data_IF_676627769391
#
_entry.id   IF_676627769391
#
_cell.length_a   1.000
_cell.length_b   1.000
_cell.length_c   1.000
_cell.angle_alpha   90.00
_cell.angle_beta   90.00
_cell.angle_gamma   90.00
#
_symmetry.space_group_name_H-M   'P 1'
#
loop_
_entity.id
_entity.type
_entity.pdbx_description
1 polymer ?
#
# COMPACT_ATOMS: atom_id res chain seq x y z
N UNK A 1 -25.85 -16.41 18.98
CA UNK A 1 -25.67 -14.54 18.39
C UNK A 1 -24.85 -14.75 17.08
N UNK A 2 -25.51 -14.49 16.19
CA UNK A 2 -25.59 -14.62 14.67
C UNK A 2 -24.73 -13.19 14.59
N UNK A 3 -23.57 -12.82 14.32
CA UNK A 3 -22.64 -11.88 14.08
C UNK A 3 -23.35 -11.00 12.82
N UNK A 4 -24.13 -10.09 13.17
CA UNK A 4 -24.40 -9.31 11.90
C UNK A 4 -23.78 -8.61 11.22
N UNK A 5 -22.06 -8.53 11.50
CA UNK A 5 -21.14 -7.95 10.69
C UNK A 5 -21.28 -6.45 10.85
N UNK A 6 -21.77 -6.08 11.95
CA UNK A 6 -22.10 -5.05 12.38
C UNK A 6 -20.86 -3.91 12.46
N UNK A 7 -20.50 -2.37 12.08
CA UNK A 7 -19.70 -1.72 13.08
C UNK A 7 -19.39 -0.85 14.08
N UNK A 8 -18.59 -1.37 14.79
CA UNK A 8 -18.68 -0.43 16.36
C UNK A 8 -17.60 0.28 16.46
N UNK A 9 -17.94 1.69 16.95
CA UNK A 9 -16.74 2.14 17.06
C UNK A 9 -17.06 2.05 19.01
N UNK A 10 -15.84 1.55 19.50
CA UNK A 10 -15.88 1.86 21.02
C UNK A 10 -14.88 3.28 21.23
N UNK A 11 -15.20 3.99 22.37
CA UNK A 11 -14.29 5.06 22.52
C UNK A 11 -14.81 5.42 24.25
N UNK A 12 -13.68 5.62 25.19
CA UNK A 12 -14.17 6.30 26.45
C UNK A 12 -15.06 5.47 27.19
N UNK A 13 -14.63 3.50 27.11
CA UNK A 13 -15.71 3.09 27.62
C UNK A 13 -16.96 2.74 26.90
N UNK A 14 -17.34 4.17 25.91
CA UNK A 14 -18.58 3.63 25.16
C UNK A 14 -18.69 3.13 24.29
N UNK A 15 -19.61 2.48 23.33
CA UNK A 15 -20.20 1.43 22.41
C UNK A 15 -21.00 2.37 21.24
N UNK A 16 -20.74 2.91 20.26
CA UNK A 16 -21.05 3.51 19.47
C UNK A 16 -21.80 2.64 18.41
N UNK A 17 -22.94 2.53 17.64
CA UNK A 17 -23.16 1.40 16.95
C UNK A 17 -24.56 2.49 15.99
N UNK A 18 -24.89 1.75 14.95
CA UNK A 18 -26.24 2.39 14.06
C UNK A 18 -25.62 3.09 13.53
N UNK A 19 -24.72 3.41 12.59
CA UNK A 19 -24.30 4.52 11.77
C UNK A 19 -25.03 4.08 10.34
N UNK A 20 -25.29 5.58 9.94
CA UNK A 20 -26.09 5.99 8.46
C UNK A 20 -24.98 5.72 7.12
N UNK A 21 -23.52 6.10 7.77
CA UNK A 21 -22.47 5.51 6.69
C UNK A 21 -21.55 5.39 7.59
N UNK A 22 -20.94 4.33 6.58
CA UNK A 22 -19.52 3.89 7.09
C UNK A 22 -18.50 3.56 6.00
N UNK A 23 -17.18 4.09 6.50
CA UNK A 23 -15.81 4.10 5.63
C UNK A 23 -15.00 4.03 6.42
N UNK A 24 -14.14 2.48 6.05
CA UNK A 24 -12.87 2.55 7.25
C UNK A 24 -11.67 1.86 5.91
N UNK A 25 -10.58 2.37 5.74
CA UNK A 25 -9.77 1.75 4.68
C UNK A 25 -8.28 1.82 5.41
N UNK A 26 -7.58 0.14 4.75
CA UNK A 26 -6.94 0.19 4.98
C UNK A 26 -5.83 -0.37 3.90
N UNK A 27 -4.52 -0.05 4.31
CA UNK A 27 -3.54 -0.61 3.23
C UNK A 27 -2.35 -1.25 3.38
N UNK A 28 -1.02 -1.54 2.25
CA UNK A 28 0.11 -1.87 2.92
C UNK A 28 0.66 -0.61 2.33
N UNK A 29 0.51 0.71 1.54
CA UNK A 29 0.78 1.55 1.09
C UNK A 29 0.62 2.88 1.82
N UNK A 30 -0.92 2.51 2.32
CA UNK A 30 -1.72 3.76 3.06
C UNK A 30 -1.40 3.51 4.58
N UNK A 31 -0.52 4.33 4.98
CA UNK A 31 -0.18 4.82 6.89
C UNK A 31 -0.47 6.15 7.28
N UNK A 32 -0.97 6.25 7.80
CA UNK A 32 -1.95 5.43 8.92
C UNK A 32 -3.13 4.58 8.19
N UNK A 33 -3.92 3.71 9.03
CA UNK A 33 -5.39 3.68 8.28
C UNK A 33 -6.37 4.54 9.15
N UNK A 34 -7.48 4.52 8.42
CA UNK A 34 -8.46 5.61 8.68
C UNK A 34 -9.61 5.23 8.57
N UNK A 35 -10.74 6.08 9.35
CA UNK A 35 -12.01 5.90 9.24
C UNK A 35 -13.06 7.08 9.02
N UNK A 36 -14.36 7.46 8.64
CA UNK A 36 -15.04 7.90 8.84
C UNK A 36 -16.57 7.59 9.09
N UNK A 37 -17.14 7.99 9.99
CA UNK A 37 -18.41 7.36 10.27
C UNK A 37 -19.29 8.09 10.77
N UNK A 38 -20.96 8.06 9.91
CA UNK A 38 -21.77 9.09 10.08
C UNK A 38 -23.07 8.67 10.52
N UNK A 39 -23.32 9.30 12.14
CA UNK A 39 -24.63 8.85 12.29
C UNK A 39 -25.92 10.59 12.20
N UNK A 40 -27.02 9.67 12.16
CA UNK A 40 -27.72 11.01 12.25
C UNK A 40 -28.76 10.52 13.60
N UNK A 41 -28.58 11.22 14.71
CA UNK A 41 -29.75 10.90 16.05
C UNK A 41 -31.01 10.88 15.86
N UNK A 42 -30.72 10.29 16.63
CA UNK A 42 -32.69 9.75 16.52
C UNK A 42 -33.58 10.06 18.09
N UNK A 43 -33.10 11.65 18.07
CA UNK A 43 -34.19 12.57 19.41
C UNK A 43 -33.88 13.98 18.87
N UNK A 44 -34.23 14.44 18.09
CA UNK A 44 -34.76 16.04 18.52
C UNK A 44 -35.03 16.35 19.94
N UNK A 45 -34.06 17.51 20.57
CA UNK A 45 -34.40 17.59 21.68
C UNK A 45 -33.35 17.40 23.06
N UNK A 46 -32.64 16.35 22.98
CA UNK A 46 -32.07 16.12 23.85
C UNK A 46 -30.18 16.67 23.84
N UNK A 47 -29.90 17.03 24.65
CA UNK A 47 -27.90 17.29 24.47
C UNK A 47 -28.00 15.39 23.81
N UNK A 48 -26.99 15.85 22.57
CA UNK A 48 -25.88 14.59 22.44
C UNK A 48 -25.62 13.97 23.45
N UNK A 49 -26.11 12.35 23.48
CA UNK A 49 -25.71 11.57 24.13
C UNK A 49 -24.13 11.37 23.84
N UNK A 50 -23.36 11.28 22.44
CA UNK A 50 -22.53 10.64 22.10
C UNK A 50 -21.17 11.69 22.73
N UNK A 51 -20.55 11.47 23.92
CA UNK A 51 -19.25 11.94 24.74
C UNK A 51 -18.23 11.76 23.64
N UNK A 52 -18.17 11.77 22.53
CA UNK A 52 -16.80 11.24 22.23
C UNK A 52 -16.10 12.63 21.87
N UNK A 53 -14.86 12.87 22.17
CA UNK A 53 -13.87 14.03 21.90
C UNK A 53 -12.62 14.01 21.04
N UNK A 54 -12.26 14.56 20.24
CA UNK A 54 -10.76 14.79 19.78
C UNK A 54 -10.19 14.09 20.46
N UNK A 55 -8.33 13.45 20.14
CA UNK A 55 -7.57 12.75 20.63
C UNK A 55 -7.95 11.61 21.35
N UNK A 56 -9.05 11.34 21.91
CA UNK A 56 -9.62 10.14 22.78
C UNK A 56 -9.02 8.48 21.68
N UNK A 57 -8.38 7.65 22.42
CA UNK A 57 -8.57 6.34 22.04
C UNK A 57 -9.45 5.95 21.61
N UNK A 58 -9.54 4.88 20.55
CA UNK A 58 -10.12 4.34 19.73
C UNK A 58 -10.02 2.95 19.04
N UNK A 59 -11.17 1.71 18.85
CA UNK A 59 -11.10 0.96 18.54
C UNK A 59 -12.63 0.80 17.24
N UNK A 60 -11.74 0.65 16.24
CA UNK A 60 -13.14 0.13 15.60
C UNK A 60 -13.28 -1.39 15.08
N UNK A 61 -14.44 -2.33 15.10
CA UNK A 61 -14.76 -3.60 14.66
C UNK A 61 -15.72 -3.40 13.88
N UNK A 62 -15.58 -4.62 12.92
CA UNK A 62 -16.79 -5.38 12.22
C UNK A 62 -16.87 -6.14 12.67
N UNK A 63 -18.04 -6.88 13.46
CA UNK A 63 -18.09 -7.91 13.86
C UNK A 63 -17.59 -8.19 15.44
N UNK A 64 -16.91 -9.35 15.57
CA UNK A 64 -16.21 -9.58 16.26
C UNK A 64 -14.65 -9.23 16.32
N UNK A 65 -14.33 -8.64 14.90
CA UNK A 65 -12.77 -8.30 14.51
C UNK A 65 -12.53 -6.92 14.64
N UNK A 66 -11.14 -6.76 15.37
CA UNK A 66 -10.26 -5.78 14.99
C UNK A 66 -10.42 -5.16 13.74
N UNK A 67 -11.11 -3.89 12.88
CA UNK A 67 -10.55 -3.54 11.76
C UNK A 67 -9.34 -2.06 12.33
N UNK A 68 -9.60 -1.29 12.91
CA UNK A 68 -8.11 -0.47 13.48
C UNK A 68 -8.55 -0.36 14.67
N UNK A 69 -7.32 0.07 15.17
CA UNK A 69 -6.80 0.89 16.56
C UNK A 69 -6.19 2.05 16.54
N UNK A 70 -6.69 3.12 17.13
CA UNK A 70 -6.57 4.27 16.72
C UNK A 70 -6.42 5.45 17.44
N UNK A 71 -6.98 6.50 17.19
CA UNK A 71 -7.08 7.96 17.95
C UNK A 71 -9.08 8.50 17.20
N UNK A 72 -9.83 8.90 17.78
CA UNK A 72 -10.41 10.51 17.08
C UNK A 72 -9.74 11.53 16.97
N UNK A 73 -9.57 12.02 15.51
CA UNK A 73 -9.19 12.97 15.08
C UNK A 73 -9.90 14.12 15.15
N UNK A 74 -11.47 13.90 14.42
CA UNK A 74 -12.40 14.99 14.38
C UNK A 74 -13.63 14.39 14.89
N UNK A 75 -14.44 15.28 15.37
CA UNK A 75 -16.08 15.22 15.90
C UNK A 75 -16.76 16.57 14.78
N UNK A 76 -17.38 16.06 14.39
CA UNK A 76 -18.40 17.05 13.35
C UNK A 76 -19.59 16.83 13.64
N UNK A 77 -20.45 18.17 14.21
CA UNK A 77 -21.78 18.47 14.60
C UNK A 77 -22.62 19.36 13.51
N UNK A 78 -23.37 18.54 12.82
CA UNK A 78 -24.10 19.31 11.82
C UNK A 78 -25.39 19.45 12.34
N UNK A 79 -26.15 21.00 12.38
CA UNK A 79 -27.56 20.78 12.48
C UNK A 79 -27.63 21.90 11.09
N UNK A 80 -28.93 21.23 10.76
CA UNK A 80 -29.78 21.98 10.02
C UNK A 80 -31.32 21.94 9.47
N UNK A 81 -32.18 22.76 9.53
CA UNK A 81 -33.60 22.62 9.54
C UNK A 81 -34.49 21.40 9.78
N UNK A 82 -33.44 20.41 9.14
CA UNK A 82 -34.42 18.60 8.83
C UNK A 82 -33.30 17.71 8.76
N UNK A 83 -32.69 18.03 9.69
CA UNK A 83 -31.32 17.11 10.36
C UNK A 83 -30.30 17.64 10.81
N UNK A 84 -29.91 16.74 11.78
CA UNK A 84 -28.72 16.65 13.23
C UNK A 84 -27.96 15.36 12.80
N UNK A 85 -26.97 16.08 12.29
CA UNK A 85 -25.78 14.15 11.80
C UNK A 85 -24.50 14.89 12.62
N UNK A 86 -23.92 13.24 13.07
CA UNK A 86 -22.62 13.79 13.74
C UNK A 86 -21.61 12.66 13.37
N UNK A 87 -20.34 13.16 12.89
CA UNK A 87 -19.80 12.44 12.35
C UNK A 87 -18.39 12.19 12.66
N UNK A 88 -17.96 10.98 12.95
CA UNK A 88 -16.74 10.71 13.97
C UNK A 88 -15.52 10.27 12.93
N UNK A 89 -14.22 11.05 12.85
CA UNK A 89 -13.42 10.90 12.02
C UNK A 89 -12.11 10.39 12.82
N UNK A 90 -11.05 9.54 12.16
CA UNK A 90 -9.91 8.95 12.89
C UNK A 90 -8.86 8.01 12.00
N UNK A 91 -7.58 7.92 12.82
CA UNK A 91 -6.81 7.25 11.64
C UNK A 91 -5.97 6.47 13.37
N UNK A 92 -5.39 5.16 12.58
CA UNK A 92 -5.11 4.33 13.20
C UNK A 92 -3.63 5.23 13.86
N UNK A 93 -3.10 4.48 15.21
CA UNK A 93 -2.15 4.78 15.91
C UNK A 93 -1.06 5.09 15.14
N UNK A 94 -0.38 4.78 13.64
CA UNK A 94 0.43 5.22 13.24
C UNK A 94 0.30 6.16 13.15
N UNK A 95 -0.59 6.99 13.02
CA UNK A 95 -0.81 8.84 12.73
C UNK A 95 0.43 9.30 13.61
N UNK A 96 0.68 9.47 14.56
CA UNK A 96 1.52 9.71 15.13
C UNK A 96 3.16 10.28 14.64
N UNK A 97 3.40 8.39 14.41
CA UNK A 97 4.53 8.48 13.17
C UNK A 97 4.96 9.24 11.91
N UNK A 98 3.45 9.46 11.76
CA UNK A 98 3.42 10.11 10.26
C UNK A 98 3.17 11.61 10.21
N UNK A 99 2.70 12.33 11.23
CA UNK A 99 2.45 13.59 11.78
C UNK A 99 3.44 14.06 12.28
N UNK A 100 4.33 13.34 13.36
CA UNK A 100 5.58 14.25 14.38
C UNK A 100 6.76 14.13 13.48
N UNK A 101 7.61 14.80 13.57
CA UNK A 101 9.01 14.57 13.58
C UNK A 101 9.72 13.85 14.56
N UNK A 102 10.53 13.20 13.92
CA UNK A 102 11.35 12.11 14.72
C UNK A 102 11.93 12.51 15.91
N UNK A 103 11.48 11.86 17.53
CA UNK A 103 12.30 12.04 18.35
C UNK A 103 13.45 11.88 18.42
N UNK A 104 14.39 12.11 17.91
CA UNK A 104 16.05 11.46 18.02
C UNK A 104 16.81 12.06 18.89
N UNK A 105 16.47 12.37 20.12
CA UNK A 105 17.21 13.27 21.27
C UNK A 105 18.48 12.72 21.46
N UNK A 106 18.21 11.45 21.40
CA UNK A 106 19.60 10.58 21.95
C UNK A 106 20.26 10.20 21.02
N UNK A 107 20.25 10.55 19.67
CA UNK A 107 20.94 10.38 18.61
C UNK A 107 21.94 11.15 18.14
N UNK A 108 23.21 11.42 17.80
CA UNK A 108 23.54 12.50 17.38
C UNK A 108 23.91 12.44 16.14
N UNK A 109 22.83 12.91 15.55
CA UNK A 109 22.20 13.74 14.04
C UNK A 109 22.68 12.25 13.00
N UNK A 110 23.21 11.27 13.36
CA UNK A 110 23.07 9.95 12.84
C UNK A 110 22.72 8.65 13.55
N UNK A 111 22.09 7.76 11.97
CA UNK A 111 21.74 6.34 12.69
C UNK A 111 22.69 5.65 11.85
N UNK A 112 23.32 4.92 13.45
CA UNK A 112 24.05 3.86 13.19
C UNK A 112 23.93 2.37 13.10
N UNK A 113 24.38 1.57 12.43
CA UNK A 113 24.35 0.17 12.46
C UNK A 113 22.95 -0.16 12.62
N UNK A 114 21.90 0.12 12.40
CA UNK A 114 20.17 -0.85 13.13
C UNK A 114 20.05 -1.59 11.33
N UNK A 115 19.11 -2.37 11.66
CA UNK A 115 18.63 -3.42 11.23
C UNK A 115 17.00 -2.25 10.65
N UNK A 116 16.35 -2.18 10.14
CA UNK A 116 15.17 -1.67 9.43
C UNK A 116 13.87 -1.98 10.74
N UNK A 117 14.20 -3.00 11.20
CA UNK A 117 13.07 -3.22 12.68
C UNK A 117 13.68 -2.54 13.70
N UNK A 118 15.00 -2.71 13.97
CA UNK A 118 15.19 -2.11 15.14
C UNK A 118 15.09 -0.85 15.09
N UNK A 119 15.98 0.20 13.85
CA UNK A 119 15.05 1.06 13.74
C UNK A 119 13.80 1.75 14.26
N UNK A 120 12.62 0.55 13.18
CA UNK A 120 11.26 1.31 13.56
C UNK A 120 10.96 1.10 14.93
N UNK A 121 11.77 0.51 15.90
CA UNK A 121 11.51 0.18 17.35
C UNK A 121 11.64 1.35 17.76
N UNK A 122 13.07 1.62 17.54
CA UNK A 122 13.10 3.16 17.98
C UNK A 122 12.33 4.45 18.20
N UNK A 123 12.07 4.53 16.91
CA UNK A 123 11.28 5.51 16.64
C UNK A 123 10.16 5.67 17.12
N UNK A 124 9.18 3.99 17.07
CA UNK A 124 7.77 4.10 17.20
C UNK A 124 7.61 4.04 18.76
N UNK A 125 9.12 3.46 19.27
CA UNK A 125 9.15 3.78 21.06
C UNK A 125 8.42 5.01 21.58
N UNK A 126 9.07 5.96 21.59
CA UNK A 126 8.30 7.82 22.17
C UNK A 126 6.60 7.45 21.99
N UNK A 127 6.47 6.63 20.98
CA UNK A 127 4.45 7.21 21.21
C UNK A 127 4.13 5.72 21.40
N UNK A 128 4.57 4.63 22.21
CA UNK A 128 4.29 3.60 22.60
C UNK A 128 3.82 2.74 22.09
N UNK A 129 4.60 2.65 20.20
CA UNK A 129 3.96 1.36 19.38
C UNK A 129 4.86 0.30 19.33
N UNK A 130 3.83 -0.37 19.08
CA UNK A 130 4.81 -2.09 19.35
C UNK A 130 5.35 -1.72 17.45
N UNK A 131 6.35 -2.43 17.63
CA UNK A 131 6.89 -3.38 16.45
C UNK A 131 7.28 -4.49 15.44
N UNK A 132 6.49 -5.27 14.89
CA UNK A 132 6.66 -6.49 14.36
C UNK A 132 7.06 -7.04 13.52
N UNK A 133 7.98 -7.60 13.30
CA UNK A 133 9.41 -8.40 12.31
C UNK A 133 9.17 -9.95 11.90
N UNK A 134 7.92 -10.15 11.26
CA UNK A 134 7.61 -11.48 11.04
C UNK A 134 8.50 -12.52 10.75
N UNK A 135 9.25 -11.74 9.05
CA UNK A 135 10.01 -12.20 8.03
C UNK A 135 11.55 -11.80 8.80
N UNK A 136 11.52 -11.63 9.81
CA UNK A 136 12.69 -10.94 10.99
C UNK A 136 13.48 -9.97 10.87
N UNK A 137 14.74 -9.71 11.52
CA UNK A 137 14.74 -8.00 11.72
C UNK A 137 15.38 -7.52 10.56
N UNK A 138 15.67 -7.95 9.36
CA UNK A 138 16.17 -7.45 7.98
C UNK A 138 17.73 -7.23 7.89
N UNK A 139 18.30 -6.83 7.15
CA UNK A 139 20.13 -6.30 6.42
C UNK A 139 20.03 -5.27 7.92
N UNK A 140 21.17 -5.61 8.37
CA UNK A 140 21.91 -4.49 9.35
C UNK A 140 22.30 -3.15 8.21
N UNK A 141 21.95 -2.10 8.29
CA UNK A 141 22.16 -0.74 7.10
C UNK A 141 23.27 -0.27 7.41
N UNK A 142 24.04 0.16 6.53
CA UNK A 142 24.95 0.76 6.73
C UNK A 142 24.44 2.38 7.59
N UNK A 143 25.44 3.23 8.08
CA UNK A 143 25.06 4.50 8.36
C UNK A 143 24.17 5.14 7.70
N UNK A 144 23.23 6.09 7.95
CA UNK A 144 22.53 6.93 6.94
C UNK A 144 22.37 7.82 7.53
N UNK A 145 22.07 9.67 6.90
CA UNK A 145 22.46 11.06 7.74
C UNK A 145 20.37 11.07 7.82
N UNK A 146 20.03 11.41 8.71
CA UNK A 146 18.50 12.02 9.35
C UNK A 146 18.30 13.16 9.52
N UNK A 147 17.65 13.78 8.26
CA UNK A 147 17.48 15.59 8.61
C UNK A 147 16.62 15.53 9.66
N UNK A 148 16.79 16.34 10.99
CA UNK A 148 15.89 16.81 11.83
C UNK A 148 13.99 17.15 11.95
N UNK A 149 13.78 17.25 10.51
CA UNK A 149 12.79 17.53 9.74
C UNK A 149 11.78 15.99 9.01
N UNK A 150 12.46 15.31 9.57
CA UNK A 150 11.63 14.36 8.84
C UNK A 150 10.76 13.50 9.98
N UNK A 151 9.77 13.14 9.40
CA UNK A 151 8.59 12.34 10.60
C UNK A 151 9.56 11.13 10.71
N UNK A 152 8.78 10.32 11.59
CA UNK A 152 9.32 8.53 11.88
C UNK A 152 9.00 7.80 11.36
N UNK A 153 7.94 8.44 10.22
CA UNK A 153 7.40 7.33 9.34
C UNK A 153 8.23 7.52 8.24
N UNK A 154 8.80 8.63 7.64
CA UNK A 154 9.81 8.50 6.37
C UNK A 154 11.07 8.58 6.62
N UNK A 155 11.75 8.09 7.96
CA UNK A 155 12.58 7.35 8.10
C UNK A 155 12.56 5.87 7.81
N UNK A 156 11.26 5.24 8.30
CA UNK A 156 10.67 3.45 8.44
C UNK A 156 10.40 3.56 6.94
N UNK A 157 9.79 4.36 6.37
CA UNK A 157 9.40 3.72 5.04
C UNK A 157 10.23 3.82 4.00
N UNK A 158 10.99 4.51 3.93
CA UNK A 158 12.64 4.77 3.25
C UNK A 158 13.86 3.21 3.77
N UNK A 159 13.94 3.62 4.94
CA UNK A 159 14.84 2.23 5.69
C UNK A 159 14.23 0.62 5.38
N UNK A 160 12.77 0.73 5.06
CA UNK A 160 11.90 -0.48 4.97
C UNK A 160 12.44 -0.82 3.43
N UNK A 161 12.39 0.53 2.70
CA UNK A 161 12.57 0.04 1.25
C UNK A 161 13.97 -0.29 0.71
N UNK A 162 14.81 0.13 1.69
CA UNK A 162 16.28 -0.33 1.25
C UNK A 162 16.24 -1.40 1.97
N UNK A 163 16.21 -1.94 2.75
CA UNK A 163 15.90 -3.46 3.31
C UNK A 163 15.07 -4.64 2.46
N UNK A 164 14.72 -3.77 1.67
CA UNK A 164 13.57 -5.04 0.56
C UNK A 164 12.40 -5.57 1.16
N UNK A 165 11.84 -4.47 2.26
CA UNK A 165 10.78 -5.01 3.39
C UNK A 165 9.61 -3.79 3.24
N UNK A 166 8.57 -4.13 3.43
CA UNK A 166 7.49 -3.31 3.31
C UNK A 166 7.29 -2.47 5.32
N UNK A 167 7.02 -1.75 4.99
CA UNK A 167 6.61 -0.68 6.52
C UNK A 167 4.82 -0.28 6.38
N UNK A 168 4.23 -0.74 7.08
CA UNK A 168 2.93 -0.94 7.55
C UNK A 168 2.30 -0.98 8.53
N UNK A 169 0.66 -0.45 8.92
CA UNK A 169 0.37 -0.24 10.14
C UNK A 169 -0.69 -1.66 10.28
N UNK A 170 -0.82 -2.87 11.21
CA UNK A 170 -1.53 -4.09 11.69
C UNK A 170 -3.15 -2.80 12.33
N UNK A 171 -4.37 -3.98 12.08
CA UNK A 171 -5.69 -3.47 12.85
C UNK A 171 -5.38 -3.29 14.24
N UNK A 172 -4.55 -3.69 14.78
CA UNK A 172 -3.91 -3.72 16.60
C UNK A 172 -3.25 -1.82 16.29
N UNK A 173 -2.89 -1.77 15.34
CA UNK A 173 -2.12 -0.65 15.27
C UNK A 173 -0.86 -0.47 16.04
N UNK A 174 -0.33 -1.79 15.48
CA UNK A 174 1.05 -1.84 15.39
C UNK A 174 1.91 -1.88 14.14
N UNK A 175 3.24 -1.32 13.95
CA UNK A 175 3.64 -1.27 12.88
C UNK A 175 4.92 -2.83 12.80
N UNK A 176 4.41 -3.06 11.06
CA UNK A 176 4.90 -4.29 10.85
C UNK A 176 5.90 -4.15 10.08
N UNK A 177 7.30 -4.66 10.11
CA UNK A 177 8.23 -4.88 9.22
C UNK A 177 8.59 -5.68 8.31
N UNK A 178 8.03 -6.24 7.48
CA UNK A 178 8.44 -7.53 6.65
C UNK A 178 8.29 -7.81 5.11
N UNK A 179 8.08 -9.07 4.72
CA UNK A 179 7.51 -8.94 3.39
C UNK A 179 6.08 -8.74 2.86
N UNK A 180 6.06 -8.89 1.53
CA UNK A 180 4.49 -9.33 1.22
C UNK A 180 3.94 -10.85 1.92
N UNK A 181 2.82 -10.72 2.35
CA UNK A 181 2.16 -11.66 3.21
C UNK A 181 1.87 -12.71 1.72
N UNK A 182 2.37 -14.27 2.30
CA UNK A 182 1.75 -15.69 1.60
C UNK A 182 0.44 -16.10 1.83
N UNK A 183 0.08 -15.70 2.92
CA UNK A 183 -1.59 -15.99 3.37
C UNK A 183 -2.87 -15.73 2.12
N UNK A 184 -3.93 -16.89 2.08
CA UNK A 184 -4.28 -16.57 1.31
C UNK A 184 -6.08 -16.40 1.76
N UNK A 185 -6.80 -15.67 1.62
CA UNK A 185 -8.42 -15.63 1.21
C UNK A 185 -8.57 -16.93 0.92
N UNK A 186 -10.01 -17.67 1.90
CA UNK A 186 -10.36 -18.72 1.45
C UNK A 186 -11.21 -18.41 0.37
N UNK A 187 -11.59 -17.47 -0.48
CA UNK A 187 -12.21 -17.28 -1.59
C UNK A 187 -11.34 -15.95 -2.47
N UNK A 188 -11.59 -15.87 -3.00
CA UNK A 188 -11.24 -14.80 -4.41
C UNK A 188 -12.66 -14.01 -5.14
N UNK A 189 -12.13 -12.94 -6.15
CA UNK A 189 -13.23 -12.51 -6.69
C UNK A 189 -13.39 -12.77 -8.33
N UNK A 190 -14.51 -13.07 -8.64
CA UNK A 190 -15.13 -14.04 -9.55
C UNK A 190 -16.13 -13.07 -10.53
N UNK A 191 -15.89 -12.49 -11.39
CA UNK A 191 -16.75 -12.06 -12.37
C UNK A 191 -18.04 -12.73 -12.56
N UNK A 192 -19.12 -12.02 -12.50
CA UNK A 192 -20.41 -12.80 -12.20
C UNK A 192 -20.63 -13.12 -11.27
N UNK A 193 -20.29 -13.30 -9.82
CA UNK A 193 -20.53 -13.93 -8.78
C UNK A 193 -20.72 -13.17 -7.65
N UNK A 194 -19.50 -12.69 -7.31
CA UNK A 194 -19.42 -11.40 -5.91
C UNK A 194 -18.40 -10.33 -6.31
N UNK A 195 -17.96 -9.83 -8.24
CA UNK A 195 -17.76 -8.29 -8.35
C UNK A 195 -19.22 -8.16 -9.28
N UNK A 196 -19.45 -6.43 -8.44
CA UNK A 196 -20.34 -6.11 -8.86
C UNK A 196 -19.66 -4.91 -9.94
N UNK A 197 -18.57 -4.50 -9.64
CA UNK A 197 -17.64 -3.52 -10.39
C UNK A 197 -16.07 -3.93 -10.64
N UNK A 198 -15.22 -3.65 -11.56
CA UNK A 198 -13.94 -4.03 -11.48
C UNK A 198 -13.77 -3.39 -12.89
N UNK A 199 -12.25 -2.92 -12.46
CA UNK A 199 -11.68 -1.99 -13.73
C UNK A 199 -9.84 -2.10 -13.76
N UNK A 200 -9.29 -2.56 -14.62
CA UNK A 200 -7.88 -2.60 -14.61
C UNK A 200 -7.39 -1.93 -15.24
N UNK A 201 -6.14 -1.52 -14.79
CA UNK A 201 -5.35 -0.86 -15.50
C UNK A 201 -3.77 -1.51 -15.52
N UNK A 202 -3.41 -1.47 -17.31
CA UNK A 202 -2.19 -1.47 -17.59
C UNK A 202 -1.56 -0.59 -18.37
N UNK A 203 -0.78 0.14 -17.40
CA UNK A 203 0.52 0.96 -17.69
C UNK A 203 1.72 0.70 -18.29
N UNK A 204 1.97 1.99 -18.79
CA UNK A 204 3.40 1.88 -19.43
C UNK A 204 4.20 3.06 -19.30
N UNK A 205 3.51 4.17 -18.35
CA UNK A 205 3.63 5.63 -18.56
C UNK A 205 5.00 5.48 -16.82
N UNK A 206 4.91 4.94 -16.10
CA UNK A 206 5.59 4.66 -15.18
C UNK A 206 6.82 3.31 -14.91
N UNK A 207 6.92 2.86 -16.49
CA UNK A 207 7.67 1.97 -17.01
C UNK A 207 8.74 2.48 -17.45
N UNK A 208 10.02 1.87 -17.46
CA UNK A 208 11.49 2.55 -17.71
C UNK A 208 11.90 1.40 -18.21
N UNK A 209 12.56 1.44 -19.84
CA UNK A 209 13.73 0.65 -20.69
C UNK A 209 15.11 0.48 -19.54
N UNK A 210 15.45 1.28 -18.51
CA UNK A 210 16.24 0.85 -18.32
C UNK A 210 16.94 1.80 -16.82
N UNK A 211 17.13 1.17 -15.88
CA UNK A 211 17.19 1.63 -14.63
C UNK A 211 19.00 1.63 -14.04
N UNK A 212 19.39 2.96 -13.75
CA UNK A 212 20.61 3.16 -13.03
C UNK A 212 20.54 3.36 -11.94
N UNK A 213 21.46 3.45 -10.76
CA UNK A 213 21.48 3.36 -9.56
C UNK A 213 22.80 3.77 -9.76
N UNK A 214 22.82 5.45 -9.57
CA UNK A 214 23.88 6.25 -9.31
C UNK A 214 24.07 6.51 -7.55
N UNK A 215 25.54 6.76 -7.00
CA UNK A 215 25.61 7.32 -5.61
C UNK A 215 25.85 8.83 -5.41
N UNK A 216 25.72 9.63 -6.25
CA UNK A 216 25.73 10.78 -6.44
C UNK A 216 24.62 11.00 -7.51
N UNK A 217 23.93 12.33 -7.31
CA UNK A 217 23.10 13.33 -7.94
C UNK A 217 23.55 14.02 -9.03
N UNK A 218 25.14 14.21 -8.55
CA UNK A 218 26.01 14.99 -9.54
C UNK A 218 26.97 14.53 -9.81
N UNK A 219 27.43 14.31 -10.78
CA UNK A 219 28.93 13.15 -11.64
C UNK A 219 30.01 14.36 -11.54
N UNK A 220 30.48 14.35 -10.00
CA UNK A 220 31.74 15.35 -9.83
C UNK A 220 33.36 13.83 -10.44
N UNK A 221 32.73 13.06 -10.78
CA UNK A 221 33.89 12.14 -10.70
C UNK A 221 34.28 11.68 -12.34
N UNK A 222 33.37 12.18 -13.15
CA UNK A 222 33.11 12.84 -14.26
C UNK A 222 34.44 12.71 -15.13
N UNK A 223 35.17 14.03 -14.70
CA UNK A 223 36.09 15.10 -15.08
C UNK A 223 37.80 14.15 -14.44
N UNK A 224 37.25 13.53 -13.36
CA UNK A 224 38.54 13.13 -12.93
C UNK A 224 38.80 11.76 -13.65
N UNK A 225 37.68 11.36 -13.57
CA UNK A 225 37.83 9.40 -14.48
C UNK A 225 37.92 9.78 -16.08
N UNK A 226 37.45 10.91 -16.78
CA UNK A 226 38.01 11.17 -17.99
C UNK A 226 39.48 11.33 -18.58
N UNK A 227 40.02 12.24 -17.07
CA UNK A 227 41.59 12.55 -17.15
C UNK A 227 42.41 11.41 -16.76
N UNK A 228 41.95 9.96 -16.16
CA UNK A 228 42.57 9.47 -15.57
C UNK A 228 42.53 8.07 -16.84
N UNK A 229 41.49 8.35 -17.69
CA UNK A 229 40.93 6.86 -18.82
C UNK A 229 40.71 6.10 -18.25
N UNK A 230 39.40 6.20 -17.50
CA UNK A 230 38.71 5.58 -16.56
C UNK A 230 37.45 5.41 -17.79
N UNK A 231 36.13 4.38 -17.32
CA UNK A 231 34.52 4.56 -17.17
C UNK A 231 34.02 6.06 -17.09
N UNK A 232 33.30 6.55 -18.10
CA UNK A 232 32.56 7.92 -18.15
C UNK A 232 31.23 7.53 -17.62
N UNK A 233 30.93 6.43 -16.84
CA UNK A 233 29.65 5.96 -15.91
C UNK A 233 30.09 5.46 -15.25
N UNK A 234 31.49 6.37 -14.30
CA UNK A 234 31.77 5.76 -13.05
C UNK A 234 31.02 6.18 -11.54
N UNK A 235 30.20 7.12 -11.93
CA UNK A 235 29.08 7.05 -10.92
C UNK A 235 28.48 6.15 -10.33
N UNK A 236 27.75 5.20 -11.65
CA UNK A 236 26.59 4.28 -11.67
C UNK A 236 27.08 3.22 -11.20
N UNK A 237 26.19 2.62 -9.72
CA UNK A 237 26.58 0.98 -9.28
C UNK A 237 25.58 0.37 -9.63
N UNK A 238 24.69 0.16 -10.09
CA UNK A 238 23.78 -0.89 -10.54
C UNK A 238 23.10 -0.17 -11.77
N UNK A 239 22.53 -2.05 -12.52
CA UNK A 239 21.80 -1.47 -13.37
C UNK A 239 20.49 -3.03 -13.72
N UNK A 240 19.54 -2.55 -14.33
CA UNK A 240 18.49 -3.31 -14.24
C UNK A 240 17.72 -3.16 -16.00
N UNK A 241 17.22 -3.55 -16.47
CA UNK A 241 16.54 -3.54 -17.79
C UNK A 241 15.16 -4.23 -17.82
N UNK A 242 14.08 -3.54 -18.00
CA UNK A 242 13.08 -4.30 -18.00
C UNK A 242 12.64 -4.34 -19.72
N UNK A 243 12.48 -5.57 -19.99
CA UNK A 243 12.33 -6.14 -21.32
C UNK A 243 11.36 -5.90 -22.06
N UNK A 244 10.27 -5.53 -21.11
CA UNK A 244 8.56 -5.69 -21.44
C UNK A 244 8.58 -3.97 -21.63
N UNK A 245 9.62 -2.92 -21.78
CA UNK A 245 9.30 -1.47 -21.93
C UNK A 245 9.95 -1.36 -23.92
N UNK A 246 9.09 -1.29 -24.71
CA UNK A 246 9.53 -1.77 -26.16
C UNK A 246 10.62 0.31 -26.85
N UNK A 247 10.95 1.01 -26.01
CA UNK A 247 11.49 2.15 -26.33
C UNK A 247 12.42 2.51 -25.41
N UNK A 248 13.20 3.10 -25.66
CA UNK A 248 13.95 3.81 -24.84
C UNK A 248 13.81 4.65 -24.07
N UNK A 249 13.63 4.54 -22.70
CA UNK A 249 13.20 5.37 -21.23
C UNK A 249 14.26 4.89 -20.18
N UNK A 250 14.72 6.28 -19.78
CA UNK A 250 15.96 5.48 -18.92
C UNK A 250 15.20 6.26 -17.42
N UNK A 251 15.59 5.73 -16.42
CA UNK A 251 15.43 6.23 -15.23
C UNK A 251 16.72 6.57 -14.19
N UNK A 252 17.38 7.13 -14.12
CA UNK A 252 18.59 7.29 -13.02
C UNK A 252 17.64 7.64 -11.70
N UNK A 253 18.42 6.86 -10.89
CA UNK A 253 18.36 7.58 -9.16
C UNK A 253 19.44 7.18 -8.60
N UNK A 254 19.38 8.15 -7.21
CA UNK A 254 20.68 8.21 -6.58
C UNK A 254 20.30 6.77 -4.95
N UNK A 255 21.16 5.74 -5.10
CA UNK A 255 21.11 4.92 -4.17
C UNK A 255 21.57 5.70 -3.12
N UNK A 256 21.24 5.49 -1.71
CA UNK A 256 20.94 6.38 -0.50
C UNK A 256 22.33 5.97 0.27
N UNK A 257 23.49 5.01 -0.32
CA UNK A 257 24.50 4.44 0.29
C UNK A 257 25.72 5.41 0.21
N UNK A 258 26.62 5.23 1.57
CA UNK A 258 27.54 6.83 1.35
C UNK A 258 29.03 6.32 0.58
N UNK A 259 29.45 5.10 0.84
CA UNK A 259 30.54 4.57 -0.65
C UNK A 259 30.51 2.51 -0.24
N UNK A 260 30.91 2.28 -0.95
CA UNK A 260 30.76 0.46 -1.23
C UNK A 260 29.80 0.15 -0.95
N UNK A 261 29.56 -0.70 -2.27
CA UNK A 261 27.69 -1.55 -2.33
C UNK A 261 27.19 -1.57 -3.53
N UNK A 262 27.83 -1.92 -4.43
CA UNK A 262 28.13 -2.69 -5.82
C UNK A 262 26.86 -3.64 -6.30
N UNK A 263 26.94 -4.34 -5.05
CA UNK A 263 25.46 -5.39 -4.83
C UNK A 263 23.98 -4.72 -4.71
N UNK A 264 24.39 -3.77 -4.13
CA UNK A 264 23.10 -3.51 -2.81
C UNK A 264 22.66 -2.27 -3.97
N UNK A 265 23.26 -1.42 -4.95
CA UNK A 265 22.81 -0.43 -6.44
C UNK A 265 22.43 -1.39 -6.73
N UNK A 266 22.63 -2.37 -7.42
CA UNK A 266 22.76 -3.62 -8.36
C UNK A 266 21.06 -3.88 -7.94
N UNK A 267 20.73 -4.83 -6.47
CA UNK A 267 19.13 -5.60 -6.56
C UNK A 267 18.69 -3.98 -6.23
N UNK A 268 19.16 -2.41 -5.58
CA UNK A 268 18.22 -1.11 -5.63
C UNK A 268 17.42 -1.44 -7.30
N UNK A 269 18.30 -1.09 -8.02
CA UNK A 269 17.63 -1.43 -9.92
C UNK A 269 17.03 -2.29 -9.96
N UNK A 270 17.07 -3.48 -9.75
CA UNK A 270 16.29 -4.68 -9.93
C UNK A 270 15.02 -4.94 -9.19
N UNK A 271 14.75 -4.15 -8.16
CA UNK A 271 13.65 -3.92 -7.15
C UNK A 271 13.24 -2.78 -7.75
N UNK A 272 13.21 -1.68 -8.06
CA UNK A 272 12.76 -0.92 -8.52
C UNK A 272 12.03 -1.05 -9.92
N UNK A 273 12.67 -1.81 -11.11
CA UNK A 273 12.47 -2.30 -11.87
C UNK A 273 10.67 -3.38 -11.79
N UNK A 274 11.18 -4.53 -10.45
CA UNK A 274 10.34 -5.24 -10.29
C UNK A 274 9.10 -4.65 -9.35
N UNK A 275 8.97 -3.48 -8.93
CA UNK A 275 8.32 -2.77 -7.95
C UNK A 275 7.23 -2.31 -9.07
N UNK A 276 7.98 -1.66 -10.31
CA UNK A 276 7.33 -0.35 -11.06
C UNK A 276 6.71 -1.93 -11.94
N UNK A 277 7.46 -3.10 -12.64
CA UNK A 277 6.32 -3.95 -13.57
C UNK A 277 5.11 -4.34 -12.59
N UNK A 278 5.13 -4.39 -11.38
CA UNK A 278 3.90 -5.13 -10.51
C UNK A 278 2.82 -3.42 -10.48
N UNK A 279 3.29 -2.52 -10.24
CA UNK A 279 2.64 -1.72 -10.32
C UNK A 279 1.77 -0.93 -11.38
N UNK A 280 2.65 -1.55 -12.93
CA UNK A 280 1.99 -0.93 -14.03
C UNK A 280 0.36 -1.87 -14.19
N UNK A 281 0.45 -3.00 -13.07
CA UNK A 281 -1.09 -3.90 -13.46
C UNK A 281 -1.70 -4.06 -12.18
N UNK A 282 -2.53 -3.13 -11.93
CA UNK A 282 -3.27 -2.89 -10.70
C UNK A 282 -5.00 -3.03 -11.42
N UNK A 283 -5.31 -3.35 -10.24
CA UNK A 283 -7.28 -3.81 -10.60
C UNK A 283 -7.64 -3.49 -9.13
N UNK A 284 -8.82 -2.53 -9.61
CA UNK A 284 -9.71 -2.11 -8.34
C UNK A 284 -10.91 -2.98 -8.84
N UNK A 285 -11.69 -3.86 -7.65
CA UNK A 285 -12.83 -4.24 -7.88
C UNK A 285 -13.41 -4.21 -6.47
N UNK A 286 -14.91 -3.45 -6.63
CA UNK A 286 -16.12 -3.62 -5.72
C UNK A 286 -16.73 -4.83 -5.66
N UNK A 287 -17.00 -5.32 -4.31
CA UNK A 287 -17.59 -6.78 -3.93
C UNK A 287 -18.86 -6.12 -2.98
N UNK A 288 -19.53 -7.38 -2.72
CA UNK A 288 -20.25 -7.35 -1.75
C UNK A 288 -20.59 -7.27 -0.85
N UNK A 289 -19.09 -7.99 0.12
CA UNK A 289 -19.21 -8.42 1.04
C UNK A 289 -17.65 -7.88 1.43
N UNK A 290 -17.72 -7.26 3.01
CA UNK A 290 -16.80 -7.57 3.42
C UNK A 290 -15.75 -8.73 4.04
N UNK A 291 -16.21 -9.48 3.82
CA UNK A 291 -15.52 -10.79 4.44
C UNK A 291 -15.61 -11.64 2.65
N UNK A 292 -14.49 -13.09 3.04
CA UNK A 292 -14.10 -13.95 2.13
C UNK A 292 -15.33 -14.92 3.11
N UNK A 293 -15.14 -16.07 1.83
CA UNK A 293 -16.01 -17.00 2.10
C UNK A 293 -15.59 -18.24 3.59
N UNK A 294 -14.76 -18.15 4.31
CA UNK A 294 -14.67 -18.36 5.41
C UNK A 294 -15.09 -17.69 6.49
N UNK A 295 -15.41 -16.08 6.14
CA UNK A 295 -16.33 -15.25 7.07
C UNK A 295 -14.67 -14.47 7.53
N UNK A 296 -13.44 -14.26 7.00
CA UNK A 296 -12.83 -13.48 7.29
C UNK A 296 -12.67 -12.47 6.74
N UNK A 297 -12.53 -11.36 7.08
CA UNK A 297 -12.47 -9.74 6.72
C UNK A 297 -11.12 -9.52 5.48
N UNK A 298 -11.77 -9.09 4.38
CA UNK A 298 -10.87 -9.18 3.37
C UNK A 298 -9.43 -7.99 3.94
N UNK A 299 -8.29 -8.07 4.07
CA UNK A 299 -7.31 -7.77 4.92
C UNK A 299 -6.08 -7.32 3.54
N UNK A 300 -5.69 -6.50 3.96
CA UNK A 300 -4.21 -5.77 2.89
C UNK A 300 -3.20 -6.72 3.63
N UNK A 301 -2.18 -7.38 2.44
CA UNK A 301 -1.06 -8.21 2.78
C UNK A 301 -1.43 -9.69 2.54
N UNK A 302 -2.79 -10.05 2.10
CA UNK A 302 -3.11 -11.36 1.65
C UNK A 302 -3.65 -11.33 0.19
N UNK A 303 -2.84 -12.54 -0.21
CA UNK A 303 -3.39 -12.99 -1.75
C UNK A 303 -4.96 -13.77 -1.52
N UNK A 304 -5.42 -13.03 -2.81
CA UNK A 304 -6.95 -13.46 -3.36
C UNK A 304 -7.06 -13.89 -4.86
N UNK A 305 -7.38 -14.98 -5.20
CA UNK A 305 -7.51 -14.86 -7.00
C UNK A 305 -8.27 -14.46 -7.43
N UNK A 306 -8.49 -13.04 -8.32
CA UNK A 306 -8.85 -12.90 -9.67
C UNK A 306 -9.12 -13.68 -10.34
N UNK A 307 -10.15 -13.40 -10.86
CA UNK A 307 -10.70 -14.41 -12.36
C UNK A 307 -12.07 -13.40 -12.55
N UNK A 308 -11.17 -12.69 -13.63
CA UNK A 308 -12.24 -11.70 -14.38
C UNK A 308 -11.95 -11.46 -15.69
N UNK A 309 -12.21 -12.60 -16.57
CA UNK A 309 -11.68 -12.92 -17.84
C UNK A 309 -12.07 -12.23 -18.91
N UNK A 310 -13.24 -11.34 -18.67
CA UNK A 310 -13.56 -10.09 -19.54
C UNK A 310 -12.77 -8.62 -19.26
N UNK A 311 -11.83 -8.94 -18.51
CA UNK A 311 -10.73 -7.16 -18.14
C UNK A 311 -9.47 -8.38 -18.75
N UNK A 312 -8.88 -9.46 -18.94
CA UNK A 312 -8.14 -9.85 -19.49
C UNK A 312 -7.48 -10.35 -18.78
N UNK A 313 -7.95 -10.93 -17.40
CA UNK A 313 -7.16 -11.02 -16.47
C UNK A 313 -7.78 -12.61 -15.74
N UNK A 314 -7.22 -13.60 -16.20
CA UNK A 314 -7.38 -15.32 -15.78
C UNK A 314 -7.00 -15.47 -14.42
N UNK A 315 -7.84 -16.90 -14.37
CA UNK A 315 -7.15 -17.41 -12.54
C UNK A 315 -5.90 -17.23 -11.76
N UNK A 316 -5.90 -16.06 -11.37
CA UNK A 316 -4.50 -15.40 -10.42
C UNK A 316 -4.82 -14.95 -9.41
N UNK A 317 -3.06 -15.40 -8.13
CA UNK A 317 -3.40 -14.60 -7.41
C UNK A 317 -2.52 -13.55 -7.07
N UNK A 318 -3.35 -11.94 -6.85
CA UNK A 318 -3.19 -11.08 -6.64
C UNK A 318 -3.18 -10.42 -5.01
N UNK A 319 -2.35 -10.18 -4.20
CA UNK A 319 -2.00 -9.04 -3.30
C UNK A 319 -2.95 -8.20 -3.22
N UNK A 320 -3.99 -8.47 -2.08
CA UNK A 320 -4.82 -7.15 -1.81
C UNK A 320 -4.04 -5.93 -1.12
N UNK A 321 -3.65 -4.79 -1.75
CA UNK A 321 -2.81 -3.74 -1.70
C UNK A 321 -3.65 -2.79 -0.91
N UNK A 322 -4.84 -2.68 -1.00
CA UNK A 322 -5.92 -1.73 -0.05
C UNK A 322 -7.34 -2.32 -0.32
N UNK A 323 -7.88 -1.71 1.14
CA UNK A 323 -9.18 -2.48 1.11
C UNK A 323 -10.26 -1.36 1.67
N UNK A 324 -10.93 -1.13 1.21
CA UNK A 324 -11.93 -0.08 1.79
C UNK A 324 -13.70 -0.31 1.97
N UNK A 325 -13.51 -0.48 3.76
CA UNK A 325 -15.46 -1.11 3.93
C UNK A 325 -16.06 0.27 3.78
N UNK A 326 -17.26 -0.18 2.98
CA UNK A 326 -17.91 1.10 2.82
C UNK A 326 -19.50 0.31 3.70
N UNK A 327 -20.40 1.08 4.50
CA UNK A 327 -21.53 0.81 4.34
C UNK A 327 -22.46 1.94 4.17
N UNK A 328 -24.05 2.47 3.43
CA UNK A 328 -24.23 3.57 3.44
C UNK A 328 -25.93 2.79 3.05
N UNK A 329 -26.71 3.91 2.12
CA UNK A 329 -28.09 3.63 1.46
C UNK A 329 -28.11 2.10 0.66
N UNK A 330 -26.65 2.06 -0.25
CA UNK A 330 -26.37 0.89 -1.20
C UNK A 330 -25.99 -0.45 -0.48
N UNK A 331 -26.53 -0.26 0.98
CA UNK A 331 -25.71 -1.64 1.53
C UNK A 331 -24.22 -1.80 1.89
N UNK A 332 -23.97 -2.86 2.09
CA UNK A 332 -22.40 -2.97 2.53
C UNK A 332 -21.40 -3.55 1.11
N UNK A 333 -20.36 -2.76 1.32
CA UNK A 333 -19.89 -2.73 -0.09
C UNK A 333 -18.00 -3.04 0.60
N UNK A 334 -17.13 -4.13 -0.19
CA UNK A 334 -15.25 -3.75 -0.18
C UNK A 334 -15.05 -3.10 -1.59
N UNK A 335 -14.75 -1.87 -1.04
CA UNK A 335 -13.15 -1.65 -2.51
C UNK A 335 -12.50 -2.10 -1.75
N UNK A 336 -11.23 -3.22 -2.89
CA UNK A 336 -10.38 -3.17 -3.27
C UNK A 336 -9.55 -2.56 -3.93
N UNK A 337 -8.34 -2.92 -4.14
CA UNK A 337 -6.94 -2.21 -4.75
C UNK A 337 -6.30 -3.85 -4.62
N UNK A 338 -6.01 -4.47 -5.76
CA UNK A 338 -5.01 -5.63 -5.76
C UNK A 338 -4.23 -5.37 -6.87
N UNK A 339 -2.66 -5.74 -6.65
CA UNK A 339 -1.74 -5.45 -7.68
C UNK A 339 -1.02 -7.34 -7.75
N UNK A 340 -0.19 -7.68 -8.97
CA UNK A 340 0.35 -9.01 -8.70
C UNK A 340 1.41 -8.87 -7.45
N UNK A 341 1.72 -9.98 -6.91
CA UNK A 341 2.93 -10.05 -5.92
C UNK A 341 4.22 -9.78 -6.49
N UNK A 342 4.52 -9.26 -7.39
CA UNK A 342 5.64 -8.82 -7.68
C UNK A 342 5.39 -7.11 -7.42
N UNK A 343 4.16 -6.43 -7.12
CA UNK A 343 4.33 -4.86 -6.90
C UNK A 343 5.04 -5.05 -5.60
N UNK A 344 4.72 -5.77 -4.80
CA UNK A 344 5.65 -5.91 -3.02
C UNK A 344 6.23 -6.93 -3.21
N UNK A 345 7.48 -7.38 -3.87
CA UNK A 345 8.45 -8.33 -4.07
C UNK A 345 9.62 -7.66 -3.19
N UNK A 346 10.10 -8.89 -2.10
CA UNK A 346 11.39 -8.07 -1.70
C UNK A 346 12.54 -8.16 -2.87
N UNK A 347 12.38 -9.47 -3.70
CA UNK A 347 13.65 -9.63 -4.34
C UNK A 347 13.64 -9.54 -5.84
N UNK A 348 14.40 -9.70 -6.59
CA UNK A 348 14.12 -9.52 -7.76
C UNK A 348 13.70 -10.33 -8.37
N UNK A 349 12.85 -9.79 -9.86
CA UNK A 349 12.05 -11.12 -10.08
C UNK A 349 12.30 -10.98 -11.79
N UNK A 350 12.15 -12.35 -12.59
CA UNK A 350 12.36 -11.74 -13.88
C UNK A 350 11.42 -11.48 -14.78
N UNK A 351 11.43 -10.11 -14.94
CA UNK A 351 10.88 -8.95 -15.88
C UNK A 351 10.21 -9.67 -17.38
N UNK A 352 8.99 -9.74 -17.05
CA UNK A 352 8.31 -9.73 -18.29
C UNK A 352 7.26 -9.07 -18.58
N UNK A 353 6.76 -8.95 -20.73
CA UNK A 353 5.83 -7.74 -20.24
C UNK A 353 5.00 -7.50 -19.49
N UNK A 354 3.84 -8.56 -19.44
CA UNK A 354 3.31 -8.99 -18.70
C UNK A 354 3.20 -10.36 -18.11
N UNK A 355 2.31 -10.26 -17.15
CA UNK A 355 2.56 -12.33 -16.71
C UNK A 355 1.88 -12.74 -17.76
N UNK A 356 2.68 -14.22 -17.92
CA UNK A 356 2.29 -15.31 -19.25
C UNK A 356 1.15 -15.50 -18.80
N UNK A 357 -0.09 -15.85 -18.07
CA UNK A 357 -1.69 -15.87 -18.27
C UNK A 357 -2.33 -14.87 -18.57
N UNK A 358 -2.01 -13.63 -17.97
CA UNK A 358 -2.24 -12.24 -18.44
C UNK A 358 -2.02 -11.92 -20.38
N UNK A 359 -0.61 -11.95 -20.25
CA UNK A 359 -0.16 -11.99 -22.16
C UNK A 359 -1.14 -12.54 -23.05
N UNK A 360 -1.32 -14.46 -22.15
CA UNK A 360 -2.06 -15.11 -23.46
C UNK A 360 -3.19 -14.82 -23.77
N UNK A 361 -3.78 -13.43 -22.52
CA UNK A 361 -5.30 -13.10 -22.71
C UNK A 361 -5.73 -11.99 -23.42
N UNK A 362 -4.25 -11.35 -23.07
CA UNK A 362 -4.14 -10.40 -24.52
C UNK A 362 -4.08 -10.58 -25.98
N UNK A 363 -3.21 -11.25 -26.25
CA UNK A 363 -2.96 -12.64 -27.26
C UNK A 363 -4.63 -12.94 -28.05
N UNK A 364 -4.86 -13.61 -27.00
CA UNK A 364 -6.15 -14.12 -27.67
C UNK A 364 -7.08 -13.83 -28.11
N UNK A 365 -7.57 -12.10 -28.34
CA UNK A 365 -8.17 -11.65 -29.53
C UNK A 365 -7.77 -10.84 -30.41
N UNK A 366 -7.18 -11.74 -31.62
CA UNK A 366 -7.17 -11.08 -33.07
C UNK A 366 -7.90 -10.66 -33.37
N UNK A 367 -7.77 -9.13 -33.89
CA UNK A 367 -8.44 -8.14 -34.67
C UNK A 367 -9.13 -9.31 -35.56
N UNK A 368 -11.02 -9.30 -36.10
CA UNK A 368 -11.39 -10.08 -36.92
C UNK A 368 -10.97 -9.51 -38.89
N UNK A 369 -10.38 -10.43 -39.38
CA UNK A 369 -9.62 -9.94 -40.99
C UNK A 369 -10.64 -8.88 -41.14
N UNK A 370 -10.35 -8.38 -41.38
CA UNK A 370 -11.16 -6.96 -42.83
C UNK A 370 -11.67 -8.14 -43.45
N UNK A 371 -12.98 -7.84 -43.98
CA UNK A 371 -13.61 -8.71 -45.62
C UNK A 371 -13.16 -7.24 -46.18
N UNK A 372 -12.43 -7.92 -47.23
CA UNK A 372 -11.99 -7.03 -48.30
C UNK A 372 -13.31 -7.63 -49.42
N UNK A 373 -14.16 -7.03 -49.14
CA UNK A 373 -15.51 -7.29 -50.27
C UNK A 373 -15.11 -6.88 -51.40
N UNK A 374 -14.61 -8.08 -52.33
CA UNK A 374 -13.88 -7.87 -53.94
C UNK A 374 -15.25 -6.43 -54.84
N UNK A 375 -14.42 -5.38 -55.18
CA UNK A 375 -15.09 -4.75 -56.25
C UNK A 375 -15.14 -5.77 -57.51
N UNK A 376 -16.12 -6.17 -58.18
CA UNK A 376 -16.50 -6.69 -59.25
C UNK A 376 -16.47 -5.43 -60.39
N UNK A 377 -15.46 -5.72 -61.90
CA UNK A 377 -15.72 -4.69 -62.64
C UNK A 377 -16.74 -5.15 -63.64
N UNK A 378 -17.54 -4.46 -64.73
CA UNK A 378 -17.92 -4.69 -65.87
C UNK A 378 -17.25 -5.01 -66.35
#
# INVERSE_FOLDING_TARGET
MTDNGELTLTVGGQRLTGWKNVRLARGLERTPSDFDLLVTERYPGEPSAISVQPGQPCTVRIGQDVALTGYVDRVQLEIGARHHEVRVTGRGKAQDLVDCQAWLRDVRGQVSFASAAALARQLAAPFGLQVLAPDGEGPVLPQFNVALTETGWEIIDRVARYAGMLAYEDAQGRIVIGKAGKDRHASGFVQGINVETAMVTFAMDQRYSHYEAVVMSVDVLQDLAGAVGGPLDYNVRGRARDQGVPRFRPRVFVSEQMQSGEDIAQRRAEWEATRRFGRSQAVSITCDSWRDAAGQLWEPGRLATVHLPALKLPDRAWIIAEVTYRRGQEGTHADLVLMPPEAYAAEPVVLQPYDWQVGQALDANPTPPTTDTGGLAP
#
